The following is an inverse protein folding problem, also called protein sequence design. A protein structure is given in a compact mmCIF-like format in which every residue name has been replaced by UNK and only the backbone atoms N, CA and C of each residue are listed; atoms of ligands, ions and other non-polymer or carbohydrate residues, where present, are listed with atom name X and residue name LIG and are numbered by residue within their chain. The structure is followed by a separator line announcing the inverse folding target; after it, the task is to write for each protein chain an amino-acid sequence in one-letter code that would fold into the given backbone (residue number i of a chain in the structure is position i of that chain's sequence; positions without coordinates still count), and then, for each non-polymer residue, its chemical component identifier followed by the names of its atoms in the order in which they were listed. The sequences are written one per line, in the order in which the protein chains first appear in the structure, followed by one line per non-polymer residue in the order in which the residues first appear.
data_IF_928496885495
#
_entry.id   IF_928496885495
#
_cell.length_a   1.000
_cell.length_b   1.000
_cell.length_c   1.000
_cell.angle_alpha   90.00
_cell.angle_beta   90.00
_cell.angle_gamma   90.00
#
_symmetry.space_group_name_H-M   'P 1'
#
loop_
_entity.id
_entity.type
_entity.pdbx_description
1 polymer ?
#
# COMPACT_ATOMS: atom_id res chain seq x y z
N UNK A 1 -24.22 -16.68 21.61
CA UNK A 1 -23.86 -17.27 20.77
C UNK A 1 -22.12 -17.71 20.71
N UNK A 2 -21.45 -16.32 19.86
CA UNK A 2 -19.78 -15.95 19.29
C UNK A 2 -19.44 -16.60 21.09
N UNK A 3 -19.59 -15.96 22.30
CA UNK A 3 -18.57 -16.03 23.14
C UNK A 3 -18.81 -17.44 23.60
N UNK A 4 -19.83 -18.06 23.60
CA UNK A 4 -20.25 -19.58 24.09
C UNK A 4 -19.41 -20.34 22.85
N UNK A 5 -19.26 -19.93 21.56
CA UNK A 5 -18.50 -20.88 20.74
C UNK A 5 -16.98 -20.56 21.43
N UNK A 6 -16.81 -19.61 21.38
CA UNK A 6 -15.09 -19.43 21.81
C UNK A 6 -14.78 -20.07 23.36
N UNK A 7 -16.07 -20.19 23.70
CA UNK A 7 -15.49 -20.64 25.49
C UNK A 7 -15.84 -22.28 25.41
N UNK A 8 -16.46 -22.83 25.00
CA UNK A 8 -16.62 -24.48 24.72
C UNK A 8 -15.25 -25.05 24.43
N UNK A 9 -15.53 -26.29 24.46
CA UNK A 9 -13.76 -26.91 24.64
C UNK A 9 -13.56 -27.53 23.58
N UNK A 10 -14.89 -27.57 22.49
CA UNK A 10 -14.52 -27.50 21.03
C UNK A 10 -14.77 -25.98 20.30
N UNK A 11 -13.79 -24.77 20.75
CA UNK A 11 -12.92 -23.81 20.38
C UNK A 11 -13.36 -23.67 18.88
N UNK A 12 -14.53 -23.06 18.43
CA UNK A 12 -14.92 -22.62 17.10
C UNK A 12 -15.10 -21.28 17.01
N UNK A 13 -14.49 -20.81 15.51
CA UNK A 13 -15.58 -19.49 15.35
C UNK A 13 -16.21 -19.63 14.21
N UNK A 14 -16.96 -18.92 13.89
CA UNK A 14 -17.95 -18.69 13.20
C UNK A 14 -17.59 -19.46 11.73
N UNK A 15 -16.61 -19.15 11.27
CA UNK A 15 -15.39 -19.90 9.97
C UNK A 15 -15.02 -21.07 10.28
N UNK A 16 -15.33 -21.98 11.12
CA UNK A 16 -14.91 -22.92 11.47
C UNK A 16 -13.01 -23.17 11.79
N UNK A 17 -12.13 -21.70 11.59
CA UNK A 17 -11.30 -21.70 12.06
C UNK A 17 -11.25 -21.71 13.49
N UNK A 18 -9.73 -21.98 13.89
CA UNK A 18 -9.28 -22.12 15.31
C UNK A 18 -9.10 -20.41 15.80
N UNK A 19 -8.94 -20.38 16.84
CA UNK A 19 -8.70 -18.98 17.56
C UNK A 19 -7.27 -18.31 17.03
N UNK A 20 -6.18 -18.79 16.75
CA UNK A 20 -4.94 -18.57 16.61
C UNK A 20 -4.93 -18.42 14.95
N UNK A 21 -5.91 -19.21 14.27
CA UNK A 21 -5.46 -19.29 12.43
C UNK A 21 -5.57 -18.00 12.30
N UNK A 22 -4.60 -17.34 11.46
CA UNK A 22 -5.50 -16.58 10.34
C UNK A 22 -5.84 -16.54 9.28
N UNK A 23 -6.75 -15.80 8.60
CA UNK A 23 -7.48 -16.27 7.71
C UNK A 23 -6.92 -16.03 6.31
N UNK A 24 -6.72 -17.23 5.84
CA UNK A 24 -5.88 -17.69 4.34
C UNK A 24 -6.38 -16.62 3.24
N UNK A 25 -5.36 -16.43 2.44
CA UNK A 25 -5.15 -14.89 2.02
C UNK A 25 -3.73 -15.53 1.13
N UNK A 26 -4.04 -14.98 -0.84
CA UNK A 26 -3.23 -15.05 -1.53
C UNK A 26 -2.84 -13.99 -1.76
N UNK A 27 -1.62 -13.54 -1.82
CA UNK A 27 -0.58 -12.18 -2.52
C UNK A 27 0.10 -12.45 -3.23
N UNK A 28 0.06 -11.60 -4.66
CA UNK A 28 0.71 -11.78 -5.86
C UNK A 28 1.84 -9.91 -5.68
N UNK A 29 2.80 -10.03 -6.01
CA UNK A 29 3.67 -8.47 -6.03
C UNK A 29 4.10 -7.99 -7.62
N UNK A 30 4.07 -7.10 -7.79
CA UNK A 30 5.00 -7.08 -9.02
C UNK A 30 4.20 -7.27 -10.41
N UNK A 31 2.88 -7.45 -10.48
CA UNK A 31 2.03 -7.67 -11.47
C UNK A 31 1.60 -7.21 -12.70
N UNK A 32 1.81 -5.48 -12.05
CA UNK A 32 1.43 -4.79 -12.92
C UNK A 32 2.64 -3.94 -13.68
N UNK A 33 2.85 -4.45 -15.14
CA UNK A 33 4.31 -3.73 -16.02
C UNK A 33 4.59 -2.21 -15.97
N UNK A 34 3.28 -1.17 -16.31
CA UNK A 34 3.29 0.25 -15.52
C UNK A 34 3.39 1.09 -14.44
N UNK A 35 3.54 0.18 -13.67
CA UNK A 35 3.68 0.43 -12.03
C UNK A 35 4.90 0.79 -11.29
N UNK A 36 5.29 1.63 -10.63
CA UNK A 36 6.49 1.21 -10.00
C UNK A 36 6.71 0.00 -9.40
N UNK A 37 5.28 -0.07 -8.47
CA UNK A 37 4.98 -1.44 -7.68
C UNK A 37 3.69 -1.46 -7.38
N UNK A 38 3.57 -3.10 -7.20
CA UNK A 38 2.04 -3.68 -7.29
C UNK A 38 1.64 -4.42 -6.33
N UNK A 39 0.61 -5.00 -6.04
CA UNK A 39 -0.22 -6.26 -5.11
C UNK A 39 -1.43 -6.08 -5.61
N UNK A 40 -1.27 -7.48 -5.50
CA UNK A 40 -3.19 -8.41 -5.75
C UNK A 40 -2.79 -9.08 -4.27
N UNK A 41 -4.15 -9.09 -3.12
CA UNK A 41 -4.26 -9.64 -2.48
C UNK A 41 -5.99 -10.33 -2.50
N UNK A 42 -6.27 -11.76 -2.26
CA UNK A 42 -7.44 -12.10 -2.42
C UNK A 42 -7.98 -13.35 -1.02
N UNK A 43 -8.65 -13.13 -0.35
CA UNK A 43 -9.01 -14.08 0.60
C UNK A 43 -9.76 -15.03 0.27
N UNK A 44 -9.97 -16.08 0.87
CA UNK A 44 -10.84 -17.35 0.54
C UNK A 44 -12.05 -16.93 0.25
N UNK A 45 -12.80 -15.78 1.10
CA UNK A 45 -14.41 -15.72 1.60
C UNK A 45 -14.77 -14.54 -0.05
N UNK A 46 -13.76 -14.33 -0.81
CA UNK A 46 -13.78 -13.39 -2.32
C UNK A 46 -13.95 -12.12 -1.94
N UNK A 47 -12.76 -11.54 -0.79
CA UNK A 47 -12.83 -9.93 -0.39
C UNK A 47 -11.18 -10.14 -1.57
N UNK A 48 -11.12 -9.13 -2.96
CA UNK A 48 -10.24 -8.75 -3.50
C UNK A 48 -10.06 -7.45 -3.43
N UNK A 49 -8.18 -7.12 -3.25
CA UNK A 49 -7.81 -6.05 -3.62
C UNK A 49 -6.61 -5.73 -4.23
N UNK A 50 -6.31 -5.05 -5.17
CA UNK A 50 -5.20 -4.58 -5.96
C UNK A 50 -4.88 -3.31 -5.56
N UNK A 51 -3.72 -3.27 -5.47
CA UNK A 51 -2.99 -1.91 -5.10
C UNK A 51 -1.87 -1.66 -5.96
N UNK A 52 -1.74 -0.37 -6.59
CA UNK A 52 -0.92 0.34 -7.72
C UNK A 52 -0.21 1.36 -7.04
N UNK A 53 1.39 1.39 -6.79
CA UNK A 53 2.07 2.28 -6.95
C UNK A 53 2.81 3.43 -7.86
N UNK A 54 2.65 4.35 -8.13
CA UNK A 54 3.57 5.24 -8.81
C UNK A 54 4.19 6.12 -8.78
N UNK A 55 5.56 6.80 -8.97
CA UNK A 55 6.02 7.67 -8.67
C UNK A 55 5.88 8.71 -9.27
N UNK A 56 6.37 10.07 -9.37
CA UNK A 56 6.12 10.86 -10.26
C UNK A 56 7.46 11.82 -9.20
N UNK A 57 8.11 12.82 -10.10
CA UNK A 57 8.82 13.85 -9.55
C UNK A 57 8.06 14.85 -9.08
N UNK A 58 7.71 15.62 -7.93
CA UNK A 58 7.63 17.13 -7.83
C UNK A 58 8.94 17.83 -7.33
N UNK A 59 8.36 19.13 -7.62
CA UNK A 59 9.36 20.27 -7.09
C UNK A 59 8.59 20.62 -5.91
N UNK A 60 8.92 20.85 -4.95
CA UNK A 60 8.03 20.95 -3.17
C UNK A 60 9.21 20.81 -2.40
N UNK A 61 9.20 21.99 -1.63
CA UNK A 61 9.48 22.01 -0.36
C UNK A 61 8.25 21.04 0.68
N UNK A 62 7.32 21.32 0.57
CA UNK A 62 5.78 20.62 0.93
C UNK A 62 5.90 19.20 1.60
N UNK A 63 6.46 18.19 2.56
CA UNK A 63 6.62 17.22 2.46
C UNK A 63 5.85 16.09 2.70
N UNK A 64 4.28 17.13 2.95
CA UNK A 64 2.94 16.43 3.11
C UNK A 64 2.21 16.18 2.01
N UNK A 65 2.63 16.87 1.09
CA UNK A 65 1.89 16.39 -0.40
C UNK A 65 2.67 15.09 -1.08
N UNK A 66 4.17 14.42 -0.59
CA UNK A 66 4.73 13.70 -1.08
C UNK A 66 3.98 12.11 -1.14
N UNK A 67 2.59 12.07 -0.37
CA UNK A 67 2.06 10.59 -0.60
C UNK A 67 0.46 11.38 -0.57
N UNK A 68 -0.31 10.75 -1.79
CA UNK A 68 -1.02 10.76 -2.26
C UNK A 68 -1.52 9.32 -2.17
N UNK A 69 -3.21 8.85 -1.49
CA UNK A 69 -3.73 7.72 -1.50
C UNK A 69 -5.02 7.67 -2.04
N UNK A 70 -5.72 6.93 -3.21
CA UNK A 70 -6.71 6.80 -3.39
C UNK A 70 -7.26 5.87 -3.29
N UNK A 71 -8.72 5.24 -2.97
CA UNK A 71 -9.42 3.99 -2.57
C UNK A 71 -10.29 4.11 -3.52
N UNK A 72 -10.71 3.10 -4.22
CA UNK A 72 -11.97 3.01 -4.69
C UNK A 72 -12.73 1.49 -4.75
N UNK A 73 -13.36 1.39 -4.65
CA UNK A 73 -14.76 0.15 -4.07
C UNK A 73 -15.85 -0.19 -5.20
N UNK A 74 -15.55 -1.07 -5.98
CA UNK A 74 -16.63 -1.41 -6.43
C UNK A 74 -17.83 -1.27 -6.13
N UNK A 75 -18.85 -0.70 -6.70
CA UNK A 75 -20.38 -0.75 -6.36
C UNK A 75 -20.51 0.76 -5.25
N UNK A 76 -19.34 1.54 -4.99
CA UNK A 76 -19.62 2.35 -4.00
C UNK A 76 -19.12 3.83 -4.95
N UNK A 77 -19.76 4.97 -4.97
CA UNK A 77 -18.61 6.19 -5.09
C UNK A 77 -17.68 6.51 -4.75
N UNK A 78 -16.78 7.09 -5.33
CA UNK A 78 -15.81 7.48 -4.93
C UNK A 78 -15.30 8.80 -3.63
N UNK A 79 -16.46 9.54 -3.56
CA UNK A 79 -17.07 10.18 -2.88
C UNK A 79 -17.71 9.74 -1.41
N UNK A 80 -17.93 8.61 -1.79
CA UNK A 80 -18.52 7.54 -0.44
C UNK A 80 -17.79 8.26 0.97
N UNK A 81 -18.05 8.08 2.00
CA UNK A 81 -18.00 8.50 3.38
C UNK A 81 -16.83 6.99 3.57
N UNK A 82 -17.07 5.77 3.30
CA UNK A 82 -15.94 4.76 3.14
C UNK A 82 -14.87 4.90 2.83
N UNK A 83 -14.94 5.27 1.72
CA UNK A 83 -13.60 5.14 0.77
C UNK A 83 -13.01 6.46 0.97
N UNK A 84 -13.57 7.73 1.04
CA UNK A 84 -12.87 8.88 2.00
C UNK A 84 -12.03 8.87 3.24
N UNK A 85 -13.01 7.82 4.03
CA UNK A 85 -12.58 7.16 5.51
C UNK A 85 -11.26 6.55 5.36
N UNK A 86 -11.45 5.24 4.52
CA UNK A 86 -10.16 4.36 4.31
C UNK A 86 -9.12 5.13 3.70
N UNK A 87 -9.21 5.86 2.83
CA UNK A 87 -8.30 7.04 2.08
C UNK A 87 -7.42 7.73 3.57
N UNK A 88 -8.15 8.59 3.86
CA UNK A 88 -7.83 9.55 4.93
C UNK A 88 -7.11 8.52 6.02
N UNK A 89 -7.62 7.41 6.54
CA UNK A 89 -6.48 6.61 7.80
C UNK A 89 -5.61 5.61 7.00
N UNK A 90 -5.72 5.21 5.51
CA UNK A 90 -4.58 5.05 4.85
C UNK A 90 -3.09 5.96 4.75
N UNK A 91 -3.80 7.79 4.15
CA UNK A 91 -2.67 8.61 3.82
C UNK A 91 -1.78 8.64 5.43
N UNK A 92 -2.79 8.98 6.35
CA UNK A 92 -2.36 9.27 7.64
C UNK A 92 -1.16 8.69 8.21
N UNK A 93 -1.73 7.41 8.06
CA UNK A 93 -0.43 5.82 8.36
C UNK A 93 0.84 6.00 7.70
N UNK A 94 1.11 6.30 6.37
CA UNK A 94 1.87 6.40 5.52
C UNK A 94 2.47 7.41 5.86
N UNK A 95 1.90 8.26 5.73
CA UNK A 95 2.25 9.82 5.90
C UNK A 95 3.75 9.98 7.18
N UNK A 96 2.77 9.42 8.24
CA UNK A 96 3.00 9.39 9.52
C UNK A 96 4.45 8.25 10.21
N UNK A 97 4.42 6.90 9.17
CA UNK A 97 5.53 6.33 9.08
C UNK A 97 6.69 5.70 8.06
N UNK A 98 6.39 6.77 7.04
CA UNK A 98 7.05 6.17 5.82
C UNK A 98 8.43 7.63 6.32
N UNK A 99 9.66 6.49 5.90
CA UNK A 99 10.65 7.41 6.07
C UNK A 99 10.59 8.50 4.25
N UNK A 100 10.62 10.02 4.75
CA UNK A 100 10.44 10.92 3.70
C UNK A 100 12.37 11.08 3.26
N UNK A 101 13.24 11.01 3.79
CA UNK A 101 14.20 11.32 3.14
C UNK A 101 14.78 10.10 1.58
N UNK A 102 14.34 9.21 2.31
CA UNK A 102 14.01 7.82 0.44
C UNK A 102 13.38 8.68 -0.50
N UNK A 103 12.38 9.71 -0.05
CA UNK A 103 11.62 10.49 -1.65
C UNK A 103 12.31 11.45 -1.83
N UNK A 104 13.10 12.07 -1.26
CA UNK A 104 14.39 13.48 -1.15
C UNK A 104 15.27 13.26 -2.83
N UNK A 105 15.41 13.81 -3.65
CA UNK A 105 16.25 13.73 -4.93
C UNK A 105 17.22 14.48 -4.48
N UNK A 106 16.96 15.67 -4.82
CA UNK A 106 17.67 17.31 -4.68
C UNK A 106 16.86 17.63 -3.61
N UNK A 107 17.43 19.06 -2.92
CA UNK A 107 16.89 20.35 -2.22
C UNK A 107 15.81 21.08 -2.50
N UNK A 108 15.13 20.47 -4.04
CA UNK A 108 14.27 21.22 -4.55
C UNK A 108 13.31 19.82 -5.09
N UNK A 109 13.44 19.20 -5.31
CA UNK A 109 12.81 17.76 -6.07
C UNK A 109 12.60 16.42 -5.01
N UNK A 110 11.88 16.35 -4.89
CA UNK A 110 11.04 14.73 -4.88
C UNK A 110 10.27 13.84 -5.23
N UNK A 111 10.04 12.50 -4.73
CA UNK A 111 9.59 11.67 -5.88
C UNK A 111 8.33 12.09 -4.73
N UNK A 112 7.03 11.75 -5.64
CA UNK A 112 5.45 11.89 -4.80
C UNK A 112 5.25 10.49 -5.86
N UNK A 113 4.56 10.05 -4.31
CA UNK A 113 4.22 8.17 -4.61
C UNK A 113 2.57 8.70 -4.67
N UNK A 114 1.98 8.33 -5.93
CA UNK A 114 0.55 8.05 -5.88
C UNK A 114 0.19 6.14 -5.77
N UNK A 115 -0.85 6.20 -4.26
CA UNK A 115 -1.29 4.88 -3.97
C UNK A 115 -2.59 4.62 -4.42
N UNK A 116 -3.07 3.81 -5.39
CA UNK A 116 -4.45 3.49 -5.99
C UNK A 116 -4.73 2.31 -5.65
N UNK A 117 -5.46 2.22 -4.77
CA UNK A 117 -6.34 0.98 -3.94
C UNK A 117 -7.85 0.75 -4.61
N UNK A 118 -7.75 -0.30 -5.18
CA UNK A 118 -8.94 -0.68 -6.10
C UNK A 118 -9.74 -2.10 -5.19
N UNK A 119 -10.85 -1.95 -4.91
CA UNK A 119 -11.50 -3.03 -3.81
C UNK A 119 -12.16 -3.18 -4.95
N UNK A 120 -11.98 -4.91 -5.89
CA UNK A 120 -12.82 -5.11 -7.24
C UNK A 120 -13.81 -5.98 -6.49
N UNK A 121 -13.99 -6.73 -5.25
CA UNK A 121 -15.10 -7.62 -4.86
C UNK A 121 -15.20 -7.50 -2.99
N UNK A 122 -16.34 -7.11 -2.78
CA UNK A 122 -16.40 -7.58 -1.58
C UNK A 122 -17.91 -8.11 -1.62
N UNK A 123 -17.86 -9.65 -0.64
CA UNK A 123 -19.03 -10.67 -0.56
C UNK A 123 -20.33 -9.89 0.00
N UNK A 124 -21.18 -10.16 -0.52
CA UNK A 124 -22.49 -9.94 -0.35
C UNK A 124 -23.05 -9.77 1.50
N UNK A 125 -22.48 -10.98 2.44
CA UNK A 125 -22.67 -10.76 3.61
C UNK A 125 -22.24 -10.03 3.94
N UNK A 126 -20.56 -9.21 3.66
CA UNK A 126 -20.47 -8.04 4.25
C UNK A 126 -20.35 -6.66 4.23
N UNK A 127 -21.59 -7.07 3.13
CA UNK A 127 -22.38 -5.74 3.28
C UNK A 127 -22.89 -4.92 4.53
N UNK A 128 -23.19 -5.71 5.25
CA UNK A 128 -24.60 -5.75 6.28
C UNK A 128 -23.42 -5.55 7.52
N UNK A 129 -22.42 -5.53 7.80
CA UNK A 129 -21.64 -5.52 9.78
C UNK A 129 -20.78 -4.95 9.37
N UNK A 130 -20.64 -4.15 10.25
CA UNK A 130 -19.17 -3.20 10.97
C UNK A 130 -17.83 -3.93 10.79
N UNK A 131 -17.88 -5.57 10.65
CA UNK A 131 -16.64 -6.24 10.40
C UNK A 131 -16.43 -5.53 9.27
N UNK A 132 -17.09 -5.63 8.51
CA UNK A 132 -16.82 -4.91 6.35
C UNK A 132 -15.58 -3.91 6.49
N UNK A 133 -15.58 -2.67 7.68
CA UNK A 133 -14.82 -1.72 7.09
C UNK A 133 -13.39 -2.16 8.14
N UNK A 134 -13.11 -3.37 8.86
CA UNK A 134 -11.93 -3.28 9.42
C UNK A 134 -11.61 -4.21 8.44
N UNK A 135 -12.33 -5.28 7.72
CA UNK A 135 -11.73 -5.85 7.19
C UNK A 135 -11.38 -5.34 6.08
N UNK A 136 -11.44 -4.60 5.15
CA UNK A 136 -11.16 -3.51 4.02
C UNK A 136 -10.10 -3.10 4.29
N UNK A 137 -9.94 -2.33 5.33
CA UNK A 137 -8.69 -1.14 6.14
C UNK A 137 -7.61 -2.34 6.17
N UNK A 138 -7.96 -3.11 6.80
CA UNK A 138 -6.71 -4.12 6.83
C UNK A 138 -5.93 -5.12 5.81
N UNK A 139 -7.11 -5.26 4.32
CA UNK A 139 -6.79 -5.83 3.26
C UNK A 139 -6.39 -4.55 2.82
N UNK A 140 -6.56 -3.50 2.24
CA UNK A 140 -5.92 -2.37 1.61
C UNK A 140 -4.60 -1.86 2.51
N UNK A 141 -4.84 -1.76 3.54
CA UNK A 141 -3.04 -1.89 4.81
C UNK A 141 -2.30 -2.99 4.12
N UNK A 142 -2.65 -4.15 4.13
CA UNK A 142 -1.70 -4.99 3.33
C UNK A 142 -0.96 -4.85 2.03
N UNK A 143 -2.49 -4.51 1.59
CA UNK A 143 -2.04 -4.40 -0.25
C UNK A 143 -1.09 -3.19 -0.21
N UNK A 144 -1.05 -1.96 0.46
CA UNK A 144 -0.08 -0.99 0.53
C UNK A 144 1.12 -1.19 0.80
N UNK A 145 1.33 -2.44 1.79
CA UNK A 145 2.60 -2.52 2.28
C UNK A 145 3.37 -3.40 1.53
N UNK A 146 2.48 -4.58 0.85
CA UNK A 146 3.14 -5.42 -0.35
C UNK A 146 3.70 -4.69 -1.39
N UNK A 147 2.58 -3.37 -1.99
CA UNK A 147 2.99 -2.81 -3.23
C UNK A 147 4.28 -1.57 -3.00
N UNK A 148 4.45 -1.00 -1.58
CA UNK A 148 5.29 -0.38 -1.11
C UNK A 148 6.91 -0.79 -1.58
N UNK A 149 6.37 -2.40 -0.80
CA UNK A 149 7.65 -2.94 -0.81
C UNK A 149 8.44 -3.87 -2.08
N UNK A 150 7.27 -3.71 -3.27
CA UNK A 150 7.48 -4.51 -4.35
C UNK A 150 7.76 -2.90 -5.37
N UNK A 151 8.37 -1.57 -4.71
CA UNK A 151 8.09 -0.13 -5.69
C UNK A 151 9.79 0.33 -5.39
N UNK A 152 10.22 0.02 -7.06
CA UNK A 152 10.95 0.55 -7.78
C UNK A 152 11.22 1.86 -8.19
N UNK A 153 12.07 2.84 -7.72
CA UNK A 153 12.43 4.01 -8.00
C UNK A 153 13.64 4.00 -9.28
N UNK A 154 13.54 4.98 -10.19
CA UNK A 154 14.27 4.85 -11.24
C UNK A 154 15.62 5.36 -10.37
N UNK A 155 16.71 5.32 -10.99
CA UNK A 155 18.16 5.78 -10.32
C UNK A 155 18.31 7.43 -10.55
N UNK A 156 18.63 7.81 -9.58
CA UNK A 156 19.06 9.45 -10.12
C UNK A 156 20.80 9.41 -10.86
N UNK A 157 20.85 10.26 -12.04
CA UNK A 157 21.51 10.16 -13.11
C UNK A 157 22.14 11.11 -12.84
N UNK A 158 21.68 12.78 -12.62
CA UNK A 158 21.87 13.97 -12.49
C UNK A 158 22.45 14.23 -11.06
N UNK A 159 24.18 14.63 -11.19
CA UNK A 159 24.74 14.92 -9.88
C UNK A 159 25.36 16.09 -9.85
N UNK A 160 24.06 17.28 -10.01
CA UNK A 160 24.46 18.17 -10.22
C UNK A 160 24.35 19.51 -8.86
N UNK A 161 25.43 18.69 -8.05
CA UNK A 161 25.44 19.89 -6.60
C UNK A 161 25.43 20.93 -7.28
N UNK A 162 25.14 21.33 -8.11
CA UNK A 162 25.63 23.23 -8.53
C UNK A 162 24.36 23.87 -8.15
N UNK A 163 24.34 24.58 -7.31
CA UNK A 163 23.16 25.16 -6.59
C UNK A 163 23.14 26.57 -7.56
N UNK A 164 23.45 26.41 -8.76
CA UNK A 164 23.26 27.67 -9.99
C UNK A 164 22.85 27.25 -10.98
N UNK A 165 22.63 25.90 -11.07
CA UNK A 165 21.78 25.44 -12.37
C UNK A 165 20.58 24.97 -11.75
N UNK A 166 19.26 25.52 -12.21
CA UNK A 166 17.97 24.82 -12.01
C UNK A 166 17.88 23.62 -12.98
N UNK A 167 18.54 22.32 -13.32
CA UNK A 167 17.94 21.63 -14.08
C UNK A 167 17.10 20.19 -13.31
N UNK A 168 16.59 19.91 -13.94
CA UNK A 168 15.62 19.18 -13.89
C UNK A 168 16.30 17.66 -14.09
N UNK A 169 15.88 16.61 -12.50
CA UNK A 169 16.29 15.60 -12.50
C UNK A 169 16.40 14.57 -13.73
N UNK A 170 17.74 14.36 -13.86
CA UNK A 170 17.32 13.07 -14.89
C UNK A 170 17.64 12.09 -14.26
N UNK A 171 16.99 10.47 -14.92
CA UNK A 171 17.16 8.97 -14.75
C UNK A 171 17.48 7.93 -15.50
N UNK A 172 18.10 7.23 -14.86
CA UNK A 172 18.80 6.23 -16.17
C UNK A 172 17.34 5.48 -16.40
N UNK A 173 17.23 5.21 -17.96
CA UNK A 173 16.70 4.46 -18.51
C UNK A 173 17.09 2.90 -17.98
N UNK A 174 17.75 2.38 -17.98
CA UNK A 174 17.95 0.88 -17.04
C UNK A 174 17.19 0.76 -16.04
N UNK A 175 15.95 0.03 -16.33
CA UNK A 175 15.83 -0.85 -15.19
C UNK A 175 15.88 -1.78 -14.39
N UNK A 176 17.08 -2.07 -14.63
CA UNK A 176 17.81 -3.22 -13.65
C UNK A 176 18.73 -2.72 -12.71
N UNK A 177 19.29 -1.31 -13.00
CA UNK A 177 19.63 0.20 -12.19
C UNK A 177 18.97 0.69 -11.23
N UNK A 178 16.96 0.45 -11.26
CA UNK A 178 15.97 0.68 -10.26
C UNK A 178 16.21 0.46 -8.26
N UNK A 179 16.36 1.62 -7.91
CA UNK A 179 16.72 1.03 -6.54
C UNK A 179 15.23 0.89 -5.57
N UNK A 180 15.45 -0.42 -4.76
CA UNK A 180 13.93 -0.30 -3.79
C UNK A 180 13.85 0.38 -2.32
N UNK A 181 12.61 0.93 -3.09
CA UNK A 181 12.08 2.38 -2.12
C UNK A 181 12.35 1.52 -0.29
N UNK A 182 12.02 0.00 -0.36
CA UNK A 182 11.88 -0.40 0.81
C UNK A 182 12.39 -1.54 1.03
N UNK A 183 14.82 -1.66 1.28
CA UNK A 183 15.36 -2.61 1.04
C UNK A 183 14.74 -3.54 1.81
N UNK A 184 15.35 -4.88 1.27
CA UNK A 184 14.79 -6.16 1.93
C UNK A 184 15.65 -6.44 2.81
N UNK A 185 15.24 -5.84 4.27
CA UNK A 185 16.34 -6.20 4.99
C UNK A 185 16.62 -8.21 5.04
N UNK A 186 17.11 -8.66 4.43
CA UNK A 186 16.59 -10.38 4.13
C UNK A 186 18.81 -10.61 5.44
N UNK A 187 19.22 -9.70 5.74
CA UNK A 187 20.50 -9.95 6.49
C UNK A 187 20.46 -9.64 7.78
N UNK A 188 19.25 -9.00 8.30
CA UNK A 188 19.15 -8.58 9.97
C UNK A 188 17.79 -9.33 10.64
N UNK A 189 18.14 -11.11 10.14
CA UNK A 189 17.67 -12.19 11.19
C UNK A 189 18.41 -12.26 12.47
N UNK A 190 18.51 -11.79 13.35
CA UNK A 190 19.42 -12.24 14.68
C UNK A 190 19.21 -13.61 15.00
N UNK A 191 20.51 -14.56 14.42
CA UNK A 191 20.84 -15.80 15.12
C UNK A 191 20.50 -15.69 16.41
#
# INVERSE_FOLDING_TARGET
YIYDSLVSPQVARTDSRKPTQFRPLKATCSFLPNSNGSSRISTVDGLECITSVKASVLRTDNIDELIQVDVDIQGQRDDSDLCVGISSVLSRALTSNMDRSKLRLTDKYSFQLFIDVVVLSIPVDFQTSSYTLYSLISLASMGCYLALRSTKLPLLVSTTNDKEVEEEPTFSDDWESCVDLIPNDSDALPT
#
